data_IF_614968020893
#
_entry.id   IF_614968020893
#
_cell.length_a   1.000
_cell.length_b   1.000
_cell.length_c   1.000
_cell.angle_alpha   90.00
_cell.angle_beta   90.00
_cell.angle_gamma   90.00
#
_symmetry.space_group_name_H-M   'P 1'
#
loop_
_entity.id
_entity.type
_entity.pdbx_description
1 polymer ?
#
# COMPACT_ATOMS: atom_id res chain seq x y z
N UNK A 1 -16.59 14.07 17.33
CA UNK A 1 -16.77 13.04 17.00
C UNK A 1 -16.75 13.11 15.23
N UNK A 2 -15.42 12.62 14.27
CA UNK A 2 -15.35 12.00 13.21
C UNK A 2 -14.30 11.54 12.86
N UNK A 3 -13.96 11.15 13.78
CA UNK A 3 -12.73 10.22 13.49
C UNK A 3 -12.58 8.84 13.28
N UNK A 4 -13.68 7.96 13.02
CA UNK A 4 -13.59 6.90 12.81
C UNK A 4 -13.55 6.72 10.96
N UNK A 5 -13.76 7.52 10.15
CA UNK A 5 -13.85 7.32 8.49
C UNK A 5 -11.97 7.11 8.40
N UNK A 6 -11.37 7.72 9.39
CA UNK A 6 -9.91 7.26 8.98
C UNK A 6 -9.10 6.06 9.12
N UNK A 7 -9.46 5.93 10.40
CA UNK A 7 -8.78 4.29 10.86
C UNK A 7 -9.35 3.38 10.12
N UNK A 8 -11.09 3.10 9.82
CA UNK A 8 -11.28 2.01 9.51
C UNK A 8 -10.71 1.50 7.73
N UNK A 9 -10.39 2.93 7.54
CA UNK A 9 -10.11 2.58 5.66
C UNK A 9 -8.59 2.36 5.86
N UNK A 10 -7.55 2.74 7.00
CA UNK A 10 -6.06 2.45 6.80
C UNK A 10 -6.29 0.58 7.93
N UNK A 11 -7.52 0.37 8.45
CA UNK A 11 -7.19 -1.48 8.99
C UNK A 11 -7.67 -2.02 7.17
N UNK A 12 -8.94 -1.65 6.91
CA UNK A 12 -9.04 -2.18 5.62
C UNK A 12 -8.02 -1.97 4.54
N UNK A 13 -7.22 -1.37 4.65
CA UNK A 13 -5.96 -0.95 3.72
C UNK A 13 -4.61 -1.75 4.04
N UNK A 14 -4.65 -2.26 5.08
CA UNK A 14 -3.67 -2.97 5.64
C UNK A 14 -4.07 -4.67 5.79
N UNK A 15 -5.43 -4.78 5.71
CA UNK A 15 -6.24 -6.33 5.43
C UNK A 15 -5.73 -6.65 3.73
N UNK A 16 -6.09 -5.19 3.10
CA UNK A 16 -5.82 -5.58 1.28
C UNK A 16 -4.58 -5.37 1.25
N UNK A 17 -3.46 -5.03 1.80
CA UNK A 17 -1.77 -5.04 1.66
C UNK A 17 -1.34 -6.25 1.83
N UNK A 18 -2.41 -7.03 3.11
CA UNK A 18 -1.34 -8.20 3.17
C UNK A 18 -1.99 -9.22 2.33
N UNK A 19 -3.67 -9.16 1.36
CA UNK A 19 -4.22 -10.11 0.40
C UNK A 19 -3.30 -10.11 -0.49
N UNK A 20 -2.76 -8.56 -1.13
CA UNK A 20 -2.67 -8.35 -2.47
C UNK A 20 -1.15 -9.12 -2.32
N UNK A 21 0.03 -9.02 -0.92
CA UNK A 21 1.10 -9.92 -0.53
C UNK A 21 1.17 -11.16 -0.88
N UNK A 22 -0.50 -11.87 -0.53
CA UNK A 22 -0.27 -13.04 -0.50
C UNK A 22 -0.45 -13.66 -1.90
N UNK A 23 -1.27 -12.67 -3.03
CA UNK A 23 -1.70 -13.01 -4.58
C UNK A 23 -0.35 -12.49 -5.23
N UNK A 24 0.06 -11.34 -5.21
CA UNK A 24 1.28 -10.67 -5.87
C UNK A 24 2.37 -10.46 -5.10
N UNK A 25 3.67 -11.24 -5.52
CA UNK A 25 4.71 -10.84 -4.83
C UNK A 25 5.54 -9.30 -4.69
N UNK A 26 5.27 -8.87 -5.23
CA UNK A 26 5.06 -7.08 -6.09
C UNK A 26 3.71 -6.59 -6.45
N UNK A 27 3.85 -5.16 -5.57
CA UNK A 27 2.52 -4.40 -5.66
C UNK A 27 2.69 -3.11 -5.22
N UNK A 28 1.62 -2.36 -5.76
CA UNK A 28 2.24 -0.09 -5.72
C UNK A 28 1.31 0.05 -4.89
N UNK A 29 1.48 1.18 -4.56
CA UNK A 29 0.70 2.07 -3.70
C UNK A 29 -1.22 2.68 -5.02
N UNK A 30 -0.62 2.55 -6.15
CA UNK A 30 -1.26 2.84 -6.87
C UNK A 30 -2.32 0.93 -7.44
N UNK A 31 -1.94 0.01 -7.06
CA UNK A 31 -2.76 -0.88 -7.29
C UNK A 31 -3.78 -0.86 -5.94
N UNK A 32 -2.69 -0.81 -4.96
CA UNK A 32 -3.81 -0.50 -3.73
C UNK A 32 -4.77 0.64 -4.10
N UNK A 33 -5.04 1.62 -4.34
CA UNK A 33 -5.43 2.49 -4.54
C UNK A 33 -6.59 2.37 -5.77
N UNK A 34 -6.36 1.05 -6.34
CA UNK A 34 -6.98 0.79 -7.44
C UNK A 34 -8.05 -0.19 -7.23
N UNK A 35 -7.28 -1.23 -6.57
CA UNK A 35 -8.69 -2.33 -5.68
C UNK A 35 -9.18 -2.05 -4.69
N UNK A 36 -8.96 -0.47 -4.09
CA UNK A 36 -10.16 0.06 -2.68
C UNK A 36 -10.63 1.06 -3.12
N UNK A 37 -11.43 1.67 -2.30
CA UNK A 37 -12.31 2.88 -2.33
C UNK A 37 -11.43 3.96 -2.36
N UNK A 38 -11.28 4.95 -3.49
CA UNK A 38 -10.85 6.40 -3.15
C UNK A 38 -10.34 6.73 -1.48
N UNK A 39 -8.88 6.93 -1.28
CA UNK A 39 -8.61 7.22 0.14
C UNK A 39 -9.04 8.55 0.21
N UNK A 40 -9.54 8.44 1.51
CA UNK A 40 -9.92 10.24 2.12
C UNK A 40 -8.55 11.38 1.77
N UNK A 41 -7.92 10.87 2.24
CA UNK A 41 -6.47 11.57 1.76
C UNK A 41 -5.55 10.65 0.94
N UNK A 42 -4.93 11.95 0.37
CA UNK A 42 -3.65 11.47 -0.66
C UNK A 42 -2.66 10.73 -0.26
N UNK A 43 -2.17 10.99 1.65
CA UNK A 43 -1.27 10.21 2.11
C UNK A 43 -1.41 9.25 2.76
N UNK A 44 -2.69 8.94 2.80
CA UNK A 44 -3.64 7.48 3.88
C UNK A 44 -2.92 6.50 3.12
N UNK A 45 -2.59 5.94 1.79
CA UNK A 45 -1.97 5.05 1.34
C UNK A 45 -0.07 4.46 2.03
N UNK A 46 0.07 5.98 1.76
CA UNK A 46 1.07 5.89 2.17
C UNK A 46 1.28 5.84 3.71
N UNK A 47 0.75 5.88 4.17
CA UNK A 47 0.63 5.68 6.12
C UNK A 47 0.13 4.07 5.97
N UNK A 48 -0.55 3.76 5.28
CA UNK A 48 -0.97 2.13 5.34
C UNK A 48 0.11 1.15 5.38
N UNK A 49 1.04 1.79 4.06
CA UNK A 49 2.15 1.31 3.98
C UNK A 49 3.36 1.43 4.50
N UNK A 50 3.33 2.57 5.36
CA UNK A 50 4.62 2.56 6.33
C UNK A 50 4.12 1.61 7.71
N UNK A 51 2.73 1.51 8.07
CA UNK A 51 2.63 0.95 9.13
C UNK A 51 2.85 -0.95 8.53
N UNK A 52 2.08 -1.39 7.34
CA UNK A 52 2.93 -2.43 7.09
C UNK A 52 3.94 -2.92 7.10
N UNK A 53 5.05 -1.84 6.78
CA UNK A 53 6.60 -2.25 7.12
C UNK A 53 7.27 -2.02 8.10
N UNK A 54 6.94 -1.11 9.13
CA UNK A 54 6.70 -1.08 10.75
C UNK A 54 6.42 -2.08 11.50
N UNK A 55 5.27 -3.01 10.63
CA UNK A 55 4.77 -4.19 11.28
C UNK A 55 5.44 -5.32 10.75
N UNK A 56 6.93 -5.47 9.30
CA UNK A 56 7.62 -6.49 9.15
C UNK A 56 6.53 -7.31 8.21
N UNK A 57 5.21 -7.20 7.72
CA UNK A 57 4.58 -7.59 6.41
C UNK A 57 5.35 -7.73 5.25
N UNK A 58 5.63 -6.05 4.75
CA UNK A 58 6.05 -5.70 3.48
C UNK A 58 7.43 -5.35 3.66
N UNK A 59 8.09 -5.30 2.01
CA UNK A 59 9.27 -4.32 2.30
C UNK A 59 9.40 -3.56 1.11
N UNK A 60 10.09 -1.99 1.04
CA UNK A 60 10.06 -1.27 -0.03
C UNK A 60 11.45 -1.58 -0.98
N UNK A 61 11.18 -2.07 -2.28
CA UNK A 61 12.17 -2.81 -3.30
C UNK A 61 12.74 -1.96 -3.93
N UNK A 62 12.68 -0.60 -3.95
CA UNK A 62 11.89 0.56 -4.96
C UNK A 62 11.72 1.73 -5.22
N UNK A 63 11.60 2.05 -6.87
CA UNK A 63 10.87 3.06 -7.28
C UNK A 63 10.38 2.65 -8.42
N UNK A 64 9.30 2.79 -9.48
CA UNK A 64 8.88 2.33 -10.35
C UNK A 64 8.09 3.50 -10.82
N UNK A 65 8.24 3.49 -12.31
CA UNK A 65 7.43 4.88 -12.60
C UNK A 65 5.73 4.11 -13.16
N UNK A 66 5.34 5.08 -12.79
CA UNK A 66 3.62 5.46 -12.74
C UNK A 66 3.42 4.76 -14.71
N UNK A 67 2.64 4.11 -14.96
CA UNK A 67 1.89 3.60 -16.19
C UNK A 67 0.29 4.47 -16.16
N UNK A 68 -0.01 4.87 -15.57
CA UNK A 68 -1.09 5.72 -14.90
C UNK A 68 -0.68 7.25 -15.99
N UNK A 69 -1.63 7.37 -16.84
CA UNK A 69 -1.45 8.33 -17.97
C UNK A 69 -1.87 9.51 -17.44
N UNK A 70 -2.45 9.82 -16.58
CA UNK A 70 -2.53 11.06 -16.00
C UNK A 70 -1.78 11.57 -15.01
N UNK A 71 -0.45 10.74 -15.05
CA UNK A 71 0.56 11.59 -13.99
C UNK A 71 2.14 11.07 -14.90
N UNK A 72 1.86 11.47 -15.76
CA UNK A 72 3.51 11.71 -16.58
C UNK A 72 4.38 12.09 -15.56
N UNK A 73 5.84 10.95 -15.21
CA UNK A 73 6.66 11.31 -14.52
C UNK A 73 6.35 11.02 -12.93
N UNK A 74 5.07 10.34 -12.82
CA UNK A 74 5.03 9.76 -11.09
C UNK A 74 5.92 8.92 -11.07
N UNK A 75 6.74 9.10 -10.15
CA UNK A 75 7.54 7.73 -9.18
C UNK A 75 6.68 7.39 -8.29
N UNK A 76 6.58 6.09 -8.05
CA UNK A 76 5.48 5.06 -6.88
C UNK A 76 6.64 4.20 -6.13
N UNK A 77 6.53 3.93 -4.87
CA UNK A 77 7.28 3.09 -4.76
C UNK A 77 6.46 2.09 -4.71
N UNK A 78 7.53 1.15 -5.07
CA UNK A 78 6.91 -0.54 -5.17
C UNK A 78 7.15 -1.59 -4.15
N UNK A 79 6.52 -1.89 -3.53
CA UNK A 79 6.47 -2.69 -2.47
C UNK A 79 5.93 -4.20 -2.72
N UNK A 80 7.24 -5.49 -1.93
CA UNK A 80 7.09 -6.69 -2.31
C UNK A 80 6.40 -7.14 -0.75
N UNK A 81 6.06 -8.54 -0.45
CA UNK A 81 6.15 -9.03 0.38
C UNK A 81 7.31 -9.44 1.58
N UNK A 82 7.52 -9.42 2.99
CA UNK A 82 8.37 -9.47 3.34
C UNK A 82 7.96 -11.32 4.15
N UNK A 83 8.70 -12.47 3.46
CA UNK A 83 8.41 -13.71 4.04
C UNK A 83 9.15 -13.44 5.08
N UNK A 84 8.01 -13.59 6.42
CA UNK A 84 8.81 -13.76 7.30
C UNK A 84 9.93 -14.44 7.63
N UNK A 85 10.62 -14.80 7.65
CA UNK A 85 11.89 -16.29 7.47
C UNK A 85 11.81 -16.24 9.01
N UNK A 86 10.89 -17.45 9.51
CA UNK A 86 10.91 -17.96 10.98
C UNK A 86 12.18 -18.42 10.47
N UNK A 87 13.56 -18.31 11.55
CA UNK A 87 14.81 -18.85 12.19
C UNK A 87 14.59 -18.84 13.53
#
# INVERSE_FOLDING_TARGET
MLEDSHEDWHEDALATIIGLAAAHEIFSADDLAREMRRPPHPNAPGQAFSAARAAGYITAIGYQQSSTKSRKNGVIRVWRRTERRSA
#
